data_IF_847791576063
#
_entry.id   IF_847791576063
#
_cell.length_a   1.000
_cell.length_b   1.000
_cell.length_c   1.000
_cell.angle_alpha   90.00
_cell.angle_beta   90.00
_cell.angle_gamma   90.00
#
_symmetry.space_group_name_H-M   'P 1'
#
loop_
_entity.id
_entity.type
_entity.pdbx_description
1 polymer ?
#
# COMPACT_ATOMS: atom_id res chain seq x y z
N UNK A 1 -13.48 -8.25 4.41
CA UNK A 1 -13.21 -9.24 3.48
C UNK A 1 -12.00 -9.44 3.88
N UNK A 2 -12.07 -11.12 3.42
CA UNK A 2 -10.51 -11.90 3.64
C UNK A 2 -10.62 -12.51 1.91
N UNK A 3 -9.62 -12.30 1.03
CA UNK A 3 -9.74 -13.06 -0.07
C UNK A 3 -8.15 -14.09 0.02
N UNK A 4 -8.32 -15.21 0.22
CA UNK A 4 -7.58 -16.60 0.44
C UNK A 4 -7.09 -17.13 -1.02
N UNK A 5 -7.91 -16.78 -2.13
CA UNK A 5 -6.97 -17.49 -3.54
C UNK A 5 -6.58 -16.46 -4.39
N UNK A 6 -5.78 -16.94 -5.62
CA UNK A 6 -5.43 -16.12 -7.00
C UNK A 6 -6.71 -15.66 -6.98
N UNK A 7 -6.56 -14.36 -7.97
CA UNK A 7 -7.82 -14.10 -9.08
C UNK A 7 -7.83 -12.89 -9.31
N UNK A 8 -8.86 -12.55 -10.00
CA UNK A 8 -9.20 -10.78 -10.12
C UNK A 8 -10.71 -11.28 -9.54
N UNK A 9 -10.91 -9.89 -8.94
CA UNK A 9 -11.81 -9.65 -8.01
C UNK A 9 -12.49 -8.46 -8.52
N UNK A 10 -13.83 -8.68 -8.98
CA UNK A 10 -14.79 -6.78 -9.08
C UNK A 10 -15.24 -6.71 -7.55
N UNK A 11 -14.86 -5.46 -7.35
CA UNK A 11 -14.85 -4.81 -5.74
C UNK A 11 -16.29 -3.88 -6.66
N UNK A 12 -17.53 -3.28 -5.43
CA UNK A 12 -17.80 -2.94 -5.55
C UNK A 12 -18.93 -2.71 -4.46
N UNK A 13 -19.82 -1.52 -3.89
CA UNK A 13 -20.25 -1.15 -3.02
C UNK A 13 -19.80 -0.75 -1.75
N UNK A 14 -20.08 -0.83 -0.28
CA UNK A 14 -19.76 -0.13 0.72
C UNK A 14 -19.57 -1.04 1.76
N UNK A 15 -18.29 -0.67 2.37
CA UNK A 15 -17.26 -1.11 3.93
C UNK A 15 -17.46 0.14 4.78
N UNK A 16 -18.71 -0.06 5.76
CA UNK A 16 -18.69 1.48 6.55
C UNK A 16 -17.33 1.19 7.64
N UNK A 17 -16.95 0.30 8.17
CA UNK A 17 -16.19 -0.42 9.29
C UNK A 17 -15.44 -1.75 8.74
N UNK A 18 -14.62 -2.02 8.46
CA UNK A 18 -13.44 -3.25 7.98
C UNK A 18 -12.78 -2.59 6.94
N UNK A 19 -11.92 -3.43 6.55
CA UNK A 19 -10.78 -3.67 5.72
C UNK A 19 -11.38 -4.96 4.58
N UNK A 20 -10.51 -5.10 3.01
CA UNK A 20 -10.38 -5.57 2.46
C UNK A 20 -8.87 -6.22 2.52
N UNK A 21 -8.47 -7.78 3.34
CA UNK A 21 -7.50 -8.26 3.07
C UNK A 21 -7.10 -9.23 2.48
N UNK A 22 -6.44 -9.53 1.64
CA UNK A 22 -5.36 -10.20 0.97
C UNK A 22 -4.62 -11.38 1.35
N UNK A 23 -4.52 -12.10 1.95
CA UNK A 23 -3.56 -13.49 2.11
C UNK A 23 -3.57 -14.51 1.65
N UNK A 24 -2.88 -15.09 0.42
CA UNK A 24 -2.19 -16.13 -0.30
C UNK A 24 -1.74 -17.33 0.95
N UNK A 25 -1.33 -17.12 2.08
CA UNK A 25 -0.53 -17.78 3.12
C UNK A 25 0.95 -17.82 2.92
N UNK A 26 1.62 -18.18 3.38
CA UNK A 26 3.23 -18.44 3.27
C UNK A 26 3.79 -18.55 2.72
N UNK A 27 3.60 -19.59 1.72
CA UNK A 27 4.07 -19.49 0.47
C UNK A 27 3.97 -18.68 -0.99
N UNK A 28 2.57 -18.29 -0.94
CA UNK A 28 2.66 -17.59 -2.10
C UNK A 28 3.76 -16.04 -2.21
N UNK A 29 4.32 -15.62 -1.42
CA UNK A 29 5.75 -15.20 -1.80
C UNK A 29 6.30 -15.55 -3.11
N UNK A 30 6.55 -16.91 -3.14
CA UNK A 30 7.82 -17.69 -4.03
C UNK A 30 6.81 -18.56 -5.40
N UNK A 31 5.23 -18.41 -5.33
CA UNK A 31 4.65 -18.88 -6.01
C UNK A 31 4.23 -17.73 -7.25
N UNK A 32 4.92 -17.54 -8.63
CA UNK A 32 4.00 -17.31 -9.41
C UNK A 32 2.62 -16.92 -9.63
N UNK A 33 1.97 -17.82 -9.22
CA UNK A 33 0.59 -17.97 -9.50
C UNK A 33 -0.08 -17.45 -8.39
N UNK A 34 0.44 -16.94 -6.99
CA UNK A 34 0.09 -16.05 -6.13
C UNK A 34 -0.03 -14.87 -6.40
N UNK A 35 -1.42 -14.45 -7.43
CA UNK A 35 -1.32 -12.76 -7.97
C UNK A 35 -2.88 -12.99 -7.53
N UNK A 36 -3.06 -11.28 -6.83
CA UNK A 36 -4.11 -10.83 -6.67
C UNK A 36 -4.80 -9.90 -7.82
N UNK A 37 -5.78 -9.30 -8.57
CA UNK A 37 -6.22 -8.61 -9.04
C UNK A 37 -7.44 -7.66 -8.66
N UNK A 38 -7.33 -6.46 -7.72
CA UNK A 38 -8.74 -6.27 -7.06
C UNK A 38 -9.17 -4.94 -8.10
N UNK A 39 -10.26 -5.13 -8.97
CA UNK A 39 -10.99 -4.33 -9.83
C UNK A 39 -11.90 -3.16 -9.20
N UNK A 40 -11.33 -1.99 -8.42
CA UNK A 40 -12.13 -1.35 -7.85
C UNK A 40 -13.33 -0.20 -8.78
N UNK A 41 -14.48 -0.82 -8.54
CA UNK A 41 -16.05 -0.03 -9.81
C UNK A 41 -17.08 0.27 -8.60
N UNK A 42 -16.19 1.47 -7.92
CA UNK A 42 -17.54 2.30 -7.41
C UNK A 42 -17.54 1.61 -5.95
N UNK A 43 -16.33 1.46 -5.32
CA UNK A 43 -16.33 1.19 -3.84
C UNK A 43 -16.10 2.21 -3.20
N UNK A 44 -16.65 1.79 -1.45
CA UNK A 44 -16.40 3.48 -0.61
C UNK A 44 -16.44 2.18 0.68
N UNK A 45 -14.85 2.15 1.59
CA UNK A 45 -14.32 1.71 2.03
C UNK A 45 -13.50 2.49 3.26
N UNK A 46 -14.30 2.14 4.23
CA UNK A 46 -13.74 2.86 5.91
C UNK A 46 -13.21 1.74 6.28
N UNK A 47 -11.93 2.21 7.29
CA UNK A 47 -11.33 1.30 8.31
C UNK A 47 -10.64 2.37 9.17
N UNK A 48 -11.51 2.29 10.53
CA UNK A 48 -10.55 3.46 11.17
C UNK A 48 -9.50 3.16 12.25
N UNK A 49 -8.67 1.65 12.32
CA UNK A 49 -7.87 1.00 13.10
C UNK A 49 -6.56 0.37 12.28
N UNK A 50 -6.75 0.24 11.03
CA UNK A 50 -6.02 -0.47 10.39
C UNK A 50 -6.14 0.34 8.32
N UNK A 51 -5.22 -0.49 8.03
CA UNK A 51 -5.58 0.07 6.26
C UNK A 51 -6.98 -0.31 5.96
N UNK A 52 -7.33 0.39 4.51
CA UNK A 52 -8.91 -0.03 4.30
C UNK A 52 -8.64 -1.13 3.15
N UNK A 53 -7.43 -1.50 2.49
CA UNK A 53 -7.15 -2.26 1.59
C UNK A 53 -5.81 -2.84 1.86
N UNK A 54 -5.32 -3.98 2.07
CA UNK A 54 -4.61 -4.89 2.93
C UNK A 54 -3.97 -5.85 2.06
N UNK A 55 -2.65 -6.08 1.05
CA UNK A 55 -2.06 -7.62 0.84
C UNK A 55 -1.21 -8.18 1.70
N UNK A 56 -0.79 -9.00 2.54
CA UNK A 56 -0.29 -9.55 3.23
C UNK A 56 0.74 -10.42 2.45
N UNK A 57 0.37 -11.73 1.91
CA UNK A 57 0.97 -12.76 1.31
C UNK A 57 0.39 -12.87 -0.33
N UNK A 58 1.38 -12.37 -0.93
CA UNK A 58 1.05 -12.81 -2.39
C UNK A 58 2.35 -12.60 -3.37
N UNK A 59 2.66 -13.13 -4.51
CA UNK A 59 3.90 -13.45 -5.15
C UNK A 59 4.70 -11.97 -5.27
N UNK A 60 6.23 -12.05 -4.77
CA UNK A 60 6.84 -11.21 -4.49
C UNK A 60 8.05 -11.72 -5.90
N UNK A 61 7.82 -10.31 -6.99
CA UNK A 61 8.32 -10.63 -8.40
C UNK A 61 9.97 -9.82 -7.98
N UNK A 62 10.34 -8.97 -7.56
CA UNK A 62 11.86 -8.67 -6.65
C UNK A 62 12.52 -8.67 -5.93
N UNK A 63 13.66 -8.67 -5.39
CA UNK A 63 14.10 -9.27 -3.99
C UNK A 63 14.13 -8.35 -2.90
N UNK A 64 14.08 -8.92 -1.71
CA UNK A 64 13.93 -7.96 -1.08
C UNK A 64 15.39 -7.77 0.37
N UNK A 65 16.68 -8.49 -0.50
CA UNK A 65 17.86 -8.50 -0.24
C UNK A 65 18.47 -7.13 -0.86
N UNK A 66 19.06 -6.06 0.18
CA UNK A 66 20.05 -5.01 -0.30
C UNK A 66 20.88 -5.62 -0.89
N UNK A 67 21.95 -6.45 -0.50
CA UNK A 67 22.86 -7.21 -1.24
C UNK A 67 22.50 -6.98 -3.18
N UNK A 68 21.62 -8.23 -3.73
CA UNK A 68 20.58 -8.53 -4.40
C UNK A 68 19.80 -7.64 -5.25
N UNK A 69 19.33 -6.36 -4.42
CA UNK A 69 18.50 -5.77 -5.51
C UNK A 69 19.03 -4.83 -6.36
N UNK A 70 18.05 -4.39 -6.96
CA UNK A 70 18.50 -3.83 -8.41
C UNK A 70 17.47 -2.56 -8.61
N UNK A 71 17.66 -1.47 -9.24
CA UNK A 71 16.73 -0.46 -9.22
C UNK A 71 15.67 0.04 -10.65
N UNK A 72 16.69 -1.49 -11.34
CA UNK A 72 15.50 -1.40 -12.65
C UNK A 72 14.74 -2.80 -12.30
N UNK A 73 13.64 -2.48 -11.61
CA UNK A 73 12.69 -3.96 -11.23
C UNK A 73 11.73 -3.80 -12.32
N UNK A 74 11.41 -4.64 -12.89
CA UNK A 74 9.84 -5.51 -13.77
C UNK A 74 9.01 -5.87 -12.87
N UNK A 75 8.01 -4.72 -12.61
CA UNK A 75 6.61 -5.03 -11.33
C UNK A 75 5.76 -5.78 -12.18
N UNK A 76 5.69 -6.18 -13.51
CA UNK A 76 4.49 -6.12 -14.51
C UNK A 76 4.27 -7.80 -13.82
N UNK A 77 4.71 -8.52 -13.09
CA UNK A 77 4.78 -10.40 -12.50
C UNK A 77 4.53 -9.94 -10.73
N UNK A 78 4.14 -8.78 -10.59
CA UNK A 78 3.80 -8.43 -8.98
C UNK A 78 2.51 -9.28 -8.75
N UNK A 79 2.65 -9.49 -7.15
CA UNK A 79 1.37 -10.34 -7.14
C UNK A 79 0.46 -9.69 -6.60
N UNK A 80 0.51 -8.04 -6.40
CA UNK A 80 -0.63 -7.53 -5.83
C UNK A 80 -0.85 -6.12 -7.03
N UNK A 81 -1.97 -6.94 -7.25
CA UNK A 81 -2.39 -5.38 -8.38
C UNK A 81 -4.10 -4.60 -8.18
N UNK A 82 -4.03 -3.62 -8.56
CA UNK A 82 -5.17 -2.47 -8.70
C UNK A 82 -5.63 -2.44 -9.71
N UNK A 83 -6.77 -2.16 -10.35
CA UNK A 83 -6.99 -1.68 -11.26
C UNK A 83 -8.37 -0.86 -10.84
N UNK A 84 -8.20 0.43 -11.34
CA UNK A 84 -9.23 1.57 -11.15
C UNK A 84 -10.25 1.59 -12.66
N UNK A 85 -11.60 1.10 -12.34
CA UNK A 85 -12.65 0.63 -13.48
C UNK A 85 -12.80 2.06 -14.11
N UNK A 86 -12.78 1.86 -15.53
CA UNK A 86 -13.26 3.47 -16.27
C UNK A 86 -14.48 4.20 -15.47
N UNK A 87 -14.83 4.98 -15.51
CA UNK A 87 -16.17 5.61 -15.41
C UNK A 87 -16.69 5.57 -13.78
N UNK A 88 -15.83 5.02 -12.81
CA UNK A 88 -16.01 4.92 -11.46
C UNK A 88 -15.26 5.60 -10.51
N UNK A 89 -16.38 6.23 -9.45
CA UNK A 89 -15.58 6.78 -8.23
C UNK A 89 -15.44 6.08 -7.02
N UNK A 90 -14.18 5.61 -6.57
CA UNK A 90 -13.79 4.55 -5.70
C UNK A 90 -13.31 5.80 -4.68
N UNK A 91 -13.60 5.56 -3.34
CA UNK A 91 -13.14 6.29 -1.97
C UNK A 91 -12.57 5.09 -0.93
N UNK A 92 -11.28 5.33 -0.64
CA UNK A 92 -11.11 4.60 0.99
C UNK A 92 -10.55 5.12 1.73
N UNK A 93 -11.00 4.96 2.91
CA UNK A 93 -10.43 6.05 4.32
C UNK A 93 -9.85 5.04 4.99
N UNK A 94 -8.72 4.90 5.11
CA UNK A 94 -7.85 3.76 5.75
C UNK A 94 -7.35 4.95 7.28
N UNK A 95 -6.27 3.97 7.90
CA UNK A 95 -5.68 4.48 9.12
C UNK A 95 -4.65 3.81 8.81
N UNK A 96 -4.18 3.76 10.03
CA UNK A 96 -2.97 2.56 10.35
C UNK A 96 -2.88 1.78 11.91
N UNK A 97 -2.09 0.38 11.61
CA UNK A 97 -2.34 -0.11 12.91
C UNK A 97 -1.70 0.35 13.92
N UNK A 98 -2.20 0.52 15.15
CA UNK A 98 -1.19 0.99 16.66
C UNK A 98 0.06 0.54 16.77
N UNK A 99 1.10 2.07 17.00
CA UNK A 99 2.52 1.09 17.13
C UNK A 99 2.19 0.46 17.95
N UNK A 100 2.56 -0.58 17.99
CA UNK A 100 2.70 -2.18 18.70
C UNK A 100 4.27 -2.63 18.24
N UNK A 101 5.45 -3.15 19.46
CA UNK A 101 6.71 -2.69 19.07
C UNK A 101 6.88 -4.26 19.66
N UNK A 102 7.80 -4.99 18.15
CA UNK A 102 8.43 -6.17 18.86
C UNK A 102 9.77 -6.28 19.79
N UNK A 103 9.92 -4.89 19.75
CA UNK A 103 11.45 -4.88 21.08
C UNK A 103 11.66 -2.86 21.02
N UNK A 104 12.55 -2.63 22.18
CA UNK A 104 12.10 -1.16 22.59
C UNK A 104 13.41 -1.24 23.08
N UNK A 105 14.42 0.01 22.89
CA UNK A 105 15.69 0.32 23.39
C UNK A 105 15.36 1.20 24.22
N UNK A 106 15.68 1.04 25.75
CA UNK A 106 15.62 2.46 26.72
C UNK A 106 17.25 3.17 26.84
N UNK A 107 16.99 4.43 27.09
CA UNK A 107 18.43 5.32 27.25
C UNK A 107 18.94 4.53 28.66
N UNK A 108 20.25 4.79 29.49
CA UNK A 108 20.58 4.10 30.71
C UNK A 108 20.18 4.52 31.89
N UNK A 109 18.80 6.05 31.72
CA UNK A 109 18.03 6.09 32.98
C UNK A 109 16.64 4.96 32.76
N UNK A 110 16.84 4.17 31.89
CA UNK A 110 14.97 3.98 31.36
C UNK A 110 14.00 4.45 31.27
N UNK A 111 14.23 6.23 31.60
CA UNK A 111 13.10 6.86 31.02
C UNK A 111 12.78 7.20 29.88
N UNK A 112 12.90 6.84 28.31
CA UNK A 112 13.31 7.12 27.39
C UNK A 112 13.60 6.04 26.01
N UNK A 113 12.92 6.18 25.42
CA UNK A 113 12.93 4.75 24.40
C UNK A 113 13.81 5.61 22.83
N UNK A 114 14.81 5.30 22.88
CA UNK A 114 16.47 5.92 22.32
C UNK A 114 15.95 5.14 21.10
N UNK A 115 15.40 3.48 21.03
CA UNK A 115 15.53 2.76 20.17
C UNK A 115 14.13 1.84 19.73
N UNK A 116 13.28 1.80 18.68
CA UNK A 116 12.27 0.92 18.67
C UNK A 116 12.45 -0.10 17.31
N UNK A 117 11.42 -1.32 17.40
CA UNK A 117 11.30 -2.08 16.31
C UNK A 117 10.12 -2.12 16.45
N UNK A 118 9.39 -1.97 15.14
CA UNK A 118 7.59 -1.97 14.98
C UNK A 118 7.17 -3.29 15.04
N UNK A 119 6.10 -3.84 15.29
CA UNK A 119 5.64 -5.43 14.70
C UNK A 119 5.12 -5.69 13.54
N UNK A 120 4.71 -3.89 13.30
CA UNK A 120 3.83 -4.32 12.19
C UNK A 120 4.15 -2.87 11.54
N UNK A 121 4.43 -2.82 10.36
CA UNK A 121 5.02 -1.27 9.12
C UNK A 121 3.55 -0.61 8.63
N UNK A 122 2.13 -1.45 8.95
CA UNK A 122 1.18 -1.18 8.19
C UNK A 122 0.60 0.33 8.67
N UNK A 123 1.14 1.60 7.80
CA UNK A 123 1.15 2.80 8.24
C UNK A 123 -0.11 3.68 6.91
N UNK A 124 -0.03 2.50 5.70
CA UNK A 124 -0.74 3.13 5.06
C UNK A 124 -2.28 2.98 5.05
N UNK A 125 -3.30 3.68 4.14
CA UNK A 125 -4.53 3.90 4.36
C UNK A 125 -4.72 2.53 3.21
N UNK A 126 -3.60 2.33 1.93
CA UNK A 126 -3.82 1.58 1.22
C UNK A 126 -2.24 0.85 1.27
N UNK A 127 -2.05 -0.43 1.74
CA UNK A 127 -1.10 -0.92 1.92
C UNK A 127 -0.33 -2.64 1.12
N UNK A 128 0.39 -2.37 1.00
CA UNK A 128 1.26 -3.77 0.52
C UNK A 128 2.14 -4.54 1.02
N UNK A 129 2.28 -5.75 1.24
CA UNK A 129 3.85 -6.25 2.22
C UNK A 129 4.57 -6.35 0.94
N UNK A 130 4.26 -6.57 -0.17
CA UNK A 130 4.82 -6.97 -1.54
C UNK A 130 4.67 -6.08 -2.15
N UNK A 131 5.64 -6.09 -3.64
CA UNK A 131 5.31 -4.75 -4.31
C UNK A 131 3.99 -4.99 -4.84
N UNK A 132 3.59 -3.77 -5.22
CA UNK A 132 2.34 -3.42 -5.86
C UNK A 132 2.40 -2.77 -7.14
N UNK A 133 1.06 -2.78 -8.19
CA UNK A 133 0.77 -2.13 -8.91
C UNK A 133 -0.38 -1.29 -8.73
N UNK A 134 -0.48 -0.28 -9.64
CA UNK A 134 -1.38 0.60 -9.63
C UNK A 134 -1.79 0.77 -11.34
N UNK A 135 -3.05 0.05 -11.42
CA UNK A 135 -3.41 0.31 -13.29
C UNK A 135 -4.44 1.41 -13.85
N UNK A 136 -4.58 2.09 -13.99
CA UNK A 136 -6.10 2.39 -14.93
C UNK A 136 -6.51 1.10 -15.62
N UNK A 137 -7.74 1.27 -16.57
CA UNK A 137 -8.14 0.72 -17.57
C UNK A 137 -8.41 1.56 -19.32
N UNK A 138 -8.54 1.28 -19.88
CA UNK A 138 -8.07 1.62 -21.49
C UNK A 138 -8.43 3.08 -21.59
N UNK A 139 -9.93 3.90 -21.04
CA UNK A 139 -10.11 5.49 -20.85
C UNK A 139 -8.79 6.38 -20.08
N UNK A 140 -8.73 5.45 -18.71
CA UNK A 140 -7.75 6.00 -17.76
C UNK A 140 -8.84 7.02 -16.98
N UNK A 141 -10.11 6.99 -16.96
CA UNK A 141 -10.92 7.97 -16.19
C UNK A 141 -11.56 7.89 -14.57
N UNK A 142 -11.08 6.11 -14.35
CA UNK A 142 -11.51 6.04 -13.36
C UNK A 142 -10.78 6.75 -11.73
N UNK A 143 -11.51 7.32 -11.20
CA UNK A 143 -10.95 7.82 -9.69
C UNK A 143 -10.93 6.92 -9.12
N UNK A 144 -9.39 7.35 -7.71
CA UNK A 144 -9.75 6.43 -6.54
C UNK A 144 -8.90 7.62 -5.58
N UNK A 145 -9.85 7.71 -4.66
CA UNK A 145 -9.90 9.01 -3.90
C UNK A 145 -9.43 8.13 -2.61
N UNK A 146 -8.20 8.52 -2.13
CA UNK A 146 -7.86 8.14 -0.83
C UNK A 146 -7.46 8.89 0.48
N UNK A 147 -8.17 8.84 1.32
CA UNK A 147 -8.11 9.96 2.93
C UNK A 147 -7.25 9.03 3.74
N UNK A 148 -6.62 9.22 4.51
CA UNK A 148 -5.36 8.40 5.39
C UNK A 148 -4.93 9.13 6.59
N UNK A 149 -5.50 8.99 7.62
CA UNK A 149 -4.69 9.52 9.09
C UNK A 149 -3.14 9.74 9.03
N UNK A 150 -2.59 8.53 8.70
CA UNK A 150 -1.28 8.51 8.21
C UNK A 150 -0.80 8.49 7.23
N UNK A 151 -0.31 7.46 6.27
CA UNK A 151 0.19 7.63 4.63
C UNK A 151 -1.08 7.32 3.71
N UNK A 152 -1.10 7.66 2.77
CA UNK A 152 -2.07 7.50 1.86
C UNK A 152 -1.61 5.83 1.17
N UNK A 153 -0.92 5.36 0.19
CA UNK A 153 -0.19 4.32 -0.12
C UNK A 153 0.85 3.79 0.09
N UNK A 154 1.23 2.57 0.39
CA UNK A 154 2.32 2.33 1.23
C UNK A 154 2.66 0.92 0.48
N UNK A 155 4.34 0.67 0.44
CA UNK A 155 4.47 -0.84 -0.04
C UNK A 155 5.77 -1.01 0.92
N UNK A 156 6.17 -2.55 1.18
CA UNK A 156 7.08 -2.44 1.89
C UNK A 156 8.47 -2.75 0.74
N UNK A 157 8.05 -2.93 -0.57
CA UNK A 157 9.29 -2.98 -1.54
C UNK A 157 8.54 -2.04 -2.71
N UNK A 158 8.75 -2.45 -3.81
CA UNK A 158 8.55 -1.52 -5.25
C UNK A 158 6.58 -1.31 -5.19
N UNK A 159 7.01 -0.20 -5.53
CA UNK A 159 5.41 0.68 -6.30
C UNK A 159 5.44 1.16 -7.09
N UNK A 160 4.49 0.81 -8.52
CA UNK A 160 4.16 1.51 -9.68
C UNK A 160 2.55 1.90 -9.91
N UNK A 161 2.94 3.08 -10.35
CA UNK A 161 1.47 3.47 -10.95
C UNK A 161 1.86 3.35 -12.41
N UNK A 162 0.49 2.74 -12.97
CA UNK A 162 0.60 2.92 -14.53
C UNK A 162 -0.94 3.52 -15.41
N UNK A 163 -1.70 3.91 -14.52
CA UNK A 163 -2.63 5.03 -14.89
C UNK A 163 -3.50 5.11 -13.81
N UNK A 164 -4.74 5.78 -14.14
CA UNK A 164 -6.24 6.10 -13.62
C UNK A 164 -5.75 7.62 -12.58
N UNK A 165 -6.70 8.03 -12.29
CA UNK A 165 -6.92 9.45 -11.36
C UNK A 165 -7.16 9.01 -10.39
N UNK A 166 -5.88 9.64 -8.99
CA UNK A 166 -5.49 9.30 -7.95
C UNK A 166 -5.50 10.54 -7.28
N UNK A 167 -6.23 10.92 -6.14
CA UNK A 167 -5.99 11.41 -5.38
C UNK A 167 -5.86 11.19 -3.85
N UNK A 168 -4.61 11.56 -3.37
CA UNK A 168 -4.29 11.29 -2.10
C UNK A 168 -4.51 12.74 -0.68
N UNK A 169 -5.19 12.60 0.16
CA UNK A 169 -4.95 13.30 0.97
C UNK A 169 -4.36 12.38 2.39
N UNK A 170 -3.82 12.97 3.37
CA UNK A 170 -2.63 12.06 4.16
C UNK A 170 -2.43 13.05 5.13
N UNK A 171 -2.14 12.60 6.44
CA UNK A 171 -1.57 12.78 7.86
C UNK A 171 -0.03 12.96 7.80
N UNK A 172 0.29 11.64 7.10
CA UNK A 172 2.11 11.79 6.81
C UNK A 172 1.97 11.99 5.62
N UNK A 173 2.77 10.54 4.90
CA UNK A 173 3.50 10.72 3.42
C UNK A 173 1.81 10.35 2.64
N UNK A 174 2.09 11.02 1.09
CA UNK A 174 0.92 10.83 0.61
C UNK A 174 1.49 9.27 -0.31
N UNK A 175 2.72 9.17 -1.09
CA UNK A 175 3.31 7.26 -1.18
C UNK A 175 4.78 7.18 -0.67
N UNK A 176 4.37 5.94 0.05
CA UNK A 176 5.70 5.79 0.74
C UNK A 176 6.15 3.65 0.46
N UNK A 177 7.66 3.82 0.29
CA UNK A 177 8.23 2.69 0.26
C UNK A 177 9.20 2.48 1.32
N UNK A 178 9.10 1.44 2.14
CA UNK A 178 9.95 1.43 3.33
C UNK A 178 11.24 0.84 3.24
N UNK A 179 11.70 -0.42 2.58
CA UNK A 179 12.53 -1.05 2.53
C UNK A 179 13.78 -0.42 1.75
N UNK A 180 14.96 0.12 3.13
CA UNK A 180 16.08 0.98 2.44
C UNK A 180 16.97 0.34 1.21
N UNK A 181 17.29 0.74 0.59
CA UNK A 181 18.34 1.03 -0.39
C UNK A 181 17.39 -0.05 -1.32
N UNK A 182 16.63 -0.93 -1.10
CA UNK A 182 15.80 -1.72 -2.08
C UNK A 182 14.44 -1.04 -2.76
N UNK A 183 13.88 -0.60 -2.05
CA UNK A 183 12.31 -0.18 -2.76
C UNK A 183 12.67 1.08 -3.83
N UNK A 184 11.71 1.03 -4.87
CA UNK A 184 11.51 1.63 -5.76
C UNK A 184 10.06 2.55 -6.35
N UNK A 185 9.93 3.74 -6.11
CA UNK A 185 8.55 3.80 -6.87
C UNK A 185 8.55 4.63 -8.45
N UNK A 186 7.80 4.25 -8.77
CA UNK A 186 7.68 3.91 -10.18
C UNK A 186 6.34 4.93 -10.87
N UNK A 187 6.46 5.96 -11.52
CA UNK A 187 5.30 6.18 -12.06
C UNK A 187 5.55 6.45 -13.34
N UNK A 188 4.47 5.70 -14.22
CA UNK A 188 4.69 5.66 -15.57
C UNK A 188 3.82 6.39 -16.21
N UNK A 189 2.35 6.57 -15.67
CA UNK A 189 1.18 7.35 -16.43
C UNK A 189 0.16 7.57 -15.21
N UNK A 190 -1.10 8.10 -15.60
CA UNK A 190 -2.18 8.57 -14.87
C UNK A 190 -2.04 9.97 -14.14
N UNK A 191 -2.69 10.05 -13.35
CA UNK A 191 -3.05 11.53 -12.92
C UNK A 191 -3.04 11.57 -10.95
N UNK A 192 -1.60 12.08 -10.86
CA UNK A 192 -1.57 11.60 -8.92
C UNK A 192 -1.43 12.87 -8.62
N UNK A 193 -2.60 12.95 -7.78
CA UNK A 193 -2.50 14.66 -7.08
C UNK A 193 -2.21 14.21 -5.56
N UNK A 194 -1.65 14.84 -4.82
CA UNK A 194 -1.19 14.60 -3.36
C UNK A 194 -1.06 15.55 -2.72
N UNK A 195 -2.17 15.72 -1.23
CA UNK A 195 -2.28 16.85 -0.37
C UNK A 195 -1.90 16.13 1.24
N UNK A 196 -0.26 17.06 1.72
CA UNK A 196 -0.13 15.85 2.93
C UNK A 196 -0.40 17.47 3.61
N UNK A 197 -1.67 17.03 4.81
CA UNK A 197 -1.92 17.80 5.87
C UNK A 197 -1.27 17.22 7.24
N UNK A 198 -0.52 16.73 7.61
CA UNK A 198 -0.23 16.60 8.72
C UNK A 198 0.46 17.56 9.82
N UNK A 199 0.69 17.51 11.00
CA UNK A 199 0.97 18.33 12.06
C UNK A 199 2.43 18.32 12.07
N UNK A 200 2.78 16.94 11.88
CA UNK A 200 4.05 16.90 12.28
C UNK A 200 5.21 17.33 11.18
N UNK A 201 4.88 18.07 10.53
CA UNK A 201 6.13 18.57 9.64
C UNK A 201 7.41 17.36 8.69
N UNK A 202 6.83 16.20 9.31
CA UNK A 202 7.59 15.35 8.50
C UNK A 202 7.40 14.32 7.38
N UNK A 203 5.71 14.90 7.06
CA UNK A 203 5.40 14.34 6.07
C UNK A 203 5.64 15.01 4.89
N UNK A 204 5.89 13.51 3.75
CA UNK A 204 6.16 13.65 1.75
C UNK A 204 5.02 13.34 0.89
N UNK A 205 5.12 14.29 -0.59
CA UNK A 205 4.23 13.76 -1.19
C UNK A 205 4.63 12.37 -1.65
N UNK A 206 5.96 12.27 -1.58
CA UNK A 206 6.33 10.85 -2.16
C UNK A 206 7.43 10.25 -1.25
N UNK A 207 7.81 9.89 -0.40
CA UNK A 207 8.92 9.05 0.56
C UNK A 207 9.09 7.73 -0.46
N UNK A 208 10.49 7.16 -0.57
CA UNK A 208 11.42 5.91 -1.08
C UNK A 208 12.58 6.08 -0.87
N UNK A 209 12.84 5.10 0.12
CA UNK A 209 13.91 4.91 0.68
C UNK A 209 15.00 3.99 -0.06
#
# INVERSE_FOLDING_TARGET
VHITEPGKYVLSGKISAGQIAVDLGDGARKDRNAVVTLILNNVDITCSVAPGVIFYNVYECGDDDADDATKDVDTSAAGANIIIADDSINQVNGSYVAKIYEAVELNEAGTEIIDSKKLHKYDAAFYSRRTMNINGEEKGNGVLNIQAENEGLGSELHFTINGGIINIDSGNDGINTNEDGVSVTTINGGNVNIAVNGSTGEGDGIDSN
#
